data_IF_491024236950
#
_entry.id   IF_491024236950
#
_cell.length_a   1.000
_cell.length_b   1.000
_cell.length_c   1.000
_cell.angle_alpha   90.00
_cell.angle_beta   90.00
_cell.angle_gamma   90.00
#
_symmetry.space_group_name_H-M   'P 1'
#
loop_
_entity.id
_entity.type
_entity.pdbx_description
1 polymer ?
#
# COMPACT_ATOMS: atom_id res chain seq x y z
N UNK A 1 -16.47 12.50 -0.21
CA UNK A 1 -15.69 13.26 0.65
C UNK A 1 -14.23 12.40 1.27
N UNK A 2 -14.66 12.09 2.01
CA UNK A 2 -13.69 10.97 3.04
C UNK A 2 -13.40 9.86 2.22
N UNK A 3 -13.93 9.50 1.29
CA UNK A 3 -13.26 8.49 0.40
C UNK A 3 -11.95 8.83 -0.29
N UNK A 4 -12.06 9.76 -0.85
CA UNK A 4 -11.26 10.68 -1.85
C UNK A 4 -9.54 10.97 -0.42
N UNK A 5 -9.88 11.25 0.13
CA UNK A 5 -9.15 11.37 1.58
C UNK A 5 -8.30 10.16 1.86
N UNK A 6 -9.03 9.18 2.11
CA UNK A 6 -8.68 8.01 2.20
C UNK A 6 -7.82 7.23 1.03
N UNK A 7 -7.75 7.68 -0.18
CA UNK A 7 -7.44 7.06 -1.28
C UNK A 7 -5.96 8.16 -1.58
N UNK A 8 -6.32 9.29 -1.37
CA UNK A 8 -5.20 10.10 -1.66
C UNK A 8 -3.87 9.58 -0.31
N UNK A 9 -4.44 9.59 0.99
CA UNK A 9 -3.41 9.21 2.25
C UNK A 9 -3.07 7.86 1.64
N UNK A 10 -3.59 6.74 1.17
CA UNK A 10 -3.18 5.48 0.62
C UNK A 10 -2.02 5.57 -0.45
N UNK A 11 -2.23 6.63 -1.41
CA UNK A 11 -1.50 6.60 -2.67
C UNK A 11 0.11 7.35 -2.36
N UNK A 12 -0.35 8.36 -0.89
CA UNK A 12 1.25 8.88 -0.54
C UNK A 12 1.82 7.91 0.52
N UNK A 13 1.02 6.86 1.20
CA UNK A 13 2.02 5.72 1.81
C UNK A 13 2.39 4.82 1.08
N UNK A 14 1.94 4.86 -0.23
CA UNK A 14 2.45 3.68 -1.08
C UNK A 14 3.44 4.77 -1.93
N UNK A 15 3.99 5.79 -1.92
CA UNK A 15 5.20 6.30 -2.51
C UNK A 15 6.21 6.07 -1.87
N UNK A 16 6.24 5.92 -0.54
CA UNK A 16 7.28 5.68 0.74
C UNK A 16 8.24 3.84 0.54
N UNK A 17 7.45 3.30 0.09
CA UNK A 17 7.83 1.94 -0.30
C UNK A 17 8.49 1.95 -1.03
N UNK A 18 7.53 2.12 -2.65
CA UNK A 18 7.37 1.86 -3.72
C UNK A 18 9.35 2.89 -4.30
N UNK A 19 9.70 3.98 -3.30
CA UNK A 19 10.98 4.47 -3.25
C UNK A 19 12.30 3.48 -3.04
N UNK A 20 12.31 3.07 -2.09
CA UNK A 20 12.92 2.03 -1.53
C UNK A 20 13.32 0.59 -2.15
N UNK A 21 11.98 0.51 -2.65
CA UNK A 21 11.57 -1.29 -3.24
C UNK A 21 12.15 -1.31 -4.89
N UNK A 22 11.98 -0.28 -5.99
CA UNK A 22 11.76 0.26 -7.44
C UNK A 22 12.61 1.05 -8.05
N UNK A 23 12.67 2.11 -6.58
CA UNK A 23 13.92 3.56 -7.49
C UNK A 23 15.51 3.53 -6.89
N UNK A 24 15.46 3.40 -5.57
CA UNK A 24 16.64 3.51 -4.81
C UNK A 24 17.21 1.85 -4.68
N UNK A 25 17.26 1.34 -6.08
CA UNK A 25 18.52 0.40 -5.91
C UNK A 25 20.13 0.51 -6.46
N UNK A 26 20.29 1.34 -6.31
CA UNK A 26 21.83 1.88 -6.93
C UNK A 26 22.92 1.76 -5.63
N UNK A 27 22.58 1.12 -4.19
CA UNK A 27 23.68 0.91 -2.97
C UNK A 27 23.36 -0.47 -2.72
N UNK A 28 22.79 -1.69 -3.99
CA UNK A 28 22.51 -2.78 -3.22
C UNK A 28 24.26 -3.69 -3.47
N UNK A 29 24.81 -3.52 -3.89
CA UNK A 29 26.16 -3.98 -4.19
C UNK A 29 27.06 -3.51 -3.09
N UNK A 30 27.18 -4.76 -1.88
CA UNK A 30 28.23 -4.04 -0.66
C UNK A 30 30.12 -4.23 -1.21
N UNK A 31 30.84 -3.51 -0.46
CA UNK A 31 32.17 -3.21 -1.19
C UNK A 31 33.02 -4.50 -1.41
N UNK A 32 32.21 -5.40 -0.47
CA UNK A 32 32.69 -7.37 -0.88
C UNK A 32 31.92 -7.97 -1.76
N UNK A 33 31.09 -7.52 -2.69
CA UNK A 33 30.68 -8.11 -4.16
C UNK A 33 29.36 -8.90 -3.49
N UNK A 34 29.27 -8.84 -2.05
CA UNK A 34 27.46 -9.48 -1.70
C UNK A 34 26.62 -8.25 -2.21
N UNK A 35 25.07 -8.69 -2.33
CA UNK A 35 24.55 -7.96 -2.18
C UNK A 35 23.04 -8.03 -1.23
N UNK A 36 23.75 -7.01 -0.55
CA UNK A 36 22.46 -6.36 0.73
C UNK A 36 21.26 -5.43 0.27
N UNK A 37 19.94 -6.63 -0.02
CA UNK A 37 18.90 -5.74 -0.25
C UNK A 37 17.98 -6.18 0.36
N UNK A 38 18.13 -6.02 1.75
CA UNK A 38 16.99 -6.05 2.75
C UNK A 38 15.91 -4.69 3.06
N UNK A 39 16.32 -3.62 2.90
CA UNK A 39 15.54 -2.75 2.64
C UNK A 39 14.49 -2.39 1.70
N UNK A 40 15.48 -3.15 0.53
CA UNK A 40 14.58 -3.00 -0.51
C UNK A 40 13.34 -4.18 -0.74
N UNK A 41 13.53 -5.15 0.01
CA UNK A 41 12.88 -6.72 0.17
C UNK A 41 11.56 -5.85 1.61
N UNK A 42 12.25 -5.41 2.25
CA UNK A 42 10.58 -4.95 3.90
C UNK A 42 10.29 -4.31 2.42
N UNK A 43 10.89 -2.71 1.60
CA UNK A 43 9.51 -1.87 1.17
C UNK A 43 8.76 -2.92 0.48
N UNK A 44 8.88 -3.58 -0.72
CA UNK A 44 8.43 -4.56 -1.42
C UNK A 44 7.23 -5.42 -0.62
N UNK A 45 7.53 -6.01 0.32
CA UNK A 45 6.52 -6.72 1.36
C UNK A 45 5.70 -5.70 1.79
N UNK A 46 5.84 -4.03 2.12
CA UNK A 46 5.45 -3.34 2.52
C UNK A 46 4.14 -2.75 1.55
N UNK A 47 4.44 -2.41 0.61
CA UNK A 47 4.08 -2.25 -0.78
C UNK A 47 2.91 -3.29 -1.28
N UNK A 48 3.69 -4.95 -0.93
CA UNK A 48 2.18 -5.53 -0.90
C UNK A 48 1.27 -5.42 0.13
N UNK A 49 1.88 -5.22 1.06
CA UNK A 49 0.36 -5.19 2.09
C UNK A 49 -0.25 -3.96 2.34
N UNK A 50 0.09 -2.58 1.42
CA UNK A 50 -0.47 -1.66 1.04
C UNK A 50 -1.96 -1.80 -0.05
N UNK A 51 -1.60 -2.90 -0.67
CA UNK A 51 -2.24 -2.63 -2.18
C UNK A 51 -3.32 -3.54 -1.51
N UNK A 52 -3.42 -4.82 -0.52
CA UNK A 52 -4.34 -5.19 -0.06
C UNK A 52 -5.08 -4.15 0.61
N UNK A 53 -4.43 -3.42 1.37
CA UNK A 53 -5.15 -2.24 2.64
C UNK A 53 -6.17 -1.96 1.52
N UNK A 54 -5.19 -1.15 0.41
CA UNK A 54 -6.00 -0.37 -0.76
C UNK A 54 -7.07 -1.13 -1.12
N UNK A 55 -7.13 -2.28 -1.72
CA UNK A 55 -8.27 -2.98 -2.48
C UNK A 55 -9.04 -3.20 -1.00
N UNK A 56 -8.77 -3.30 0.19
CA UNK A 56 -10.08 -3.28 1.39
C UNK A 56 -10.86 -1.82 1.34
N UNK A 57 -9.84 -1.03 1.22
CA UNK A 57 -10.21 0.62 1.69
C UNK A 57 -11.44 1.03 0.59
N UNK A 58 -11.27 -0.11 -0.74
CA UNK A 58 -12.36 0.54 -1.68
C UNK A 58 -13.20 -0.04 -1.41
N UNK A 59 -13.16 -1.27 -1.11
CA UNK A 59 -14.64 -2.62 -1.03
C UNK A 59 -15.17 -2.05 0.41
N UNK A 60 -14.61 -2.09 1.38
CA UNK A 60 -15.21 -1.77 2.70
C UNK A 60 -15.90 0.13 2.57
N UNK A 61 -15.59 0.58 1.46
CA UNK A 61 -16.34 1.61 1.14
C UNK A 61 -17.51 2.00 0.13
N UNK A 62 -18.10 0.54 -0.09
CA UNK A 62 -18.76 0.38 -1.21
C UNK A 62 -20.04 -0.36 -0.43
N UNK A 63 -20.16 -0.48 0.99
CA UNK A 63 -21.18 -1.14 1.64
C UNK A 63 -21.54 -0.20 2.59
N UNK A 64 -22.71 0.42 2.58
CA UNK A 64 -23.59 0.68 3.18
C UNK A 64 -25.13 1.52 2.23
N UNK A 65 -26.19 0.99 2.48
CA UNK A 65 -27.46 1.17 2.97
C UNK A 65 -27.94 -0.19 3.00
N UNK A 66 -28.77 -1.58 4.05
CA UNK A 66 -29.81 -1.94 4.43
C UNK A 66 -30.64 -0.57 4.26
N UNK A 67 -31.20 -0.11 3.40
CA UNK A 67 -32.36 1.01 3.47
C UNK A 67 -33.58 0.07 3.92
N UNK A 68 -34.53 -0.18 4.30
CA UNK A 68 -35.69 -0.80 4.30
C UNK A 68 -35.83 -2.45 4.47
N UNK A 69 -36.37 -2.82 5.82
CA UNK A 69 -36.51 -3.68 6.10
C UNK A 69 -37.78 -3.45 7.17
N UNK A 70 -38.78 -2.41 5.97
CA UNK A 70 -40.00 -2.33 6.87
C UNK A 70 -40.89 -3.27 6.58
N UNK A 71 -41.09 -4.24 8.22
CA UNK A 71 -42.40 -5.53 8.51
C UNK A 71 -42.54 -6.62 8.13
N UNK A 72 -42.29 -7.00 9.21
CA UNK A 72 -42.67 -7.62 9.49
C UNK A 72 -43.48 -7.85 11.40
#
# INVERSE_FOLDING_TARGET
MKKMIGLALWLLAFLIPFKYAILDTEELIAPDGTTDNVTGLISFLAMVVLLFVGYALVDSAGSKTPSEASGH
#
